data_IF_586886062528
#
_entry.id   IF_586886062528
#
_cell.length_a   1.000
_cell.length_b   1.000
_cell.length_c   1.000
_cell.angle_alpha   90.00
_cell.angle_beta   90.00
_cell.angle_gamma   90.00
#
_symmetry.space_group_name_H-M   'P 1'
#
loop_
_entity.id
_entity.type
_entity.pdbx_description
1 polymer ?
#
# COMPACT_ATOMS: atom_id res chain seq x y z
N UNK A 1 19.88 -21.32 -38.16
CA UNK A 1 19.40 -20.55 -36.88
C UNK A 1 18.07 -19.64 -37.22
N UNK A 2 16.85 -19.99 -36.83
CA UNK A 2 15.53 -19.76 -36.71
C UNK A 2 15.54 -18.64 -35.72
N UNK A 3 15.55 -17.08 -35.72
CA UNK A 3 15.11 -16.13 -34.84
C UNK A 3 13.76 -16.47 -34.63
N UNK A 4 13.13 -16.54 -33.26
CA UNK A 4 11.74 -16.56 -32.94
C UNK A 4 10.96 -15.41 -33.63
N UNK A 5 10.07 -15.11 -34.11
CA UNK A 5 9.20 -14.09 -34.27
C UNK A 5 9.06 -13.52 -33.07
N UNK A 6 8.90 -12.13 -32.83
CA UNK A 6 7.92 -11.24 -31.77
C UNK A 6 6.94 -11.01 -32.24
N UNK A 7 6.17 -11.65 -31.80
CA UNK A 7 4.61 -11.36 -31.17
C UNK A 7 4.23 -10.49 -31.07
N UNK A 8 3.74 -9.53 -31.45
CA UNK A 8 3.36 -7.97 -31.35
C UNK A 8 2.21 -8.17 -30.82
N UNK A 9 2.08 -8.06 -29.42
CA UNK A 9 0.78 -8.07 -28.63
C UNK A 9 0.13 -6.25 -28.73
N UNK A 10 -0.95 -6.56 -29.68
CA UNK A 10 -2.00 -4.74 -29.69
C UNK A 10 -2.58 -5.72 -28.56
N UNK A 11 -2.14 -5.46 -27.12
CA UNK A 11 -2.92 -5.07 -25.91
C UNK A 11 -3.36 -3.62 -25.68
N UNK A 12 -4.62 -3.23 -26.63
CA UNK A 12 -5.00 -2.32 -25.78
C UNK A 12 -5.43 -1.82 -24.72
N UNK A 13 -4.43 -0.71 -23.97
CA UNK A 13 -4.56 -0.14 -22.69
C UNK A 13 -6.18 -0.49 -22.46
N UNK A 14 -6.78 -0.95 -21.46
CA UNK A 14 -7.84 -1.48 -21.01
C UNK A 14 -8.09 0.21 -20.43
N UNK A 15 -8.96 1.14 -20.95
CA UNK A 15 -9.95 2.44 -20.82
C UNK A 15 -10.24 1.90 -19.24
N UNK A 16 -9.53 2.62 -18.11
CA UNK A 16 -10.49 2.51 -17.31
C UNK A 16 -11.79 3.65 -16.71
N UNK A 17 -13.32 3.34 -17.00
CA UNK A 17 -14.06 4.20 -16.70
C UNK A 17 -13.61 5.28 -15.79
N UNK A 18 -13.93 6.40 -16.40
CA UNK A 18 -13.64 7.54 -15.45
C UNK A 18 -14.37 7.86 -14.00
N UNK A 19 -13.62 8.24 -13.15
CA UNK A 19 -13.77 7.85 -11.87
C UNK A 19 -15.33 8.69 -11.52
N UNK A 20 -16.53 7.92 -11.55
CA UNK A 20 -17.39 8.27 -10.73
C UNK A 20 -17.76 8.90 -9.62
N UNK A 21 -19.11 9.52 -9.23
CA UNK A 21 -18.85 10.68 -8.01
C UNK A 21 -18.24 9.50 -6.66
N UNK A 22 -17.27 9.73 -6.20
CA UNK A 22 -16.73 9.41 -4.80
C UNK A 22 -17.22 7.54 -4.38
N UNK A 23 -16.52 6.92 -4.37
CA UNK A 23 -16.51 5.52 -4.55
C UNK A 23 -16.50 5.34 -3.00
N UNK A 24 -17.16 4.94 -2.23
CA UNK A 24 -17.90 4.75 -1.00
C UNK A 24 -16.40 3.62 -0.44
N UNK A 25 -15.54 3.04 -1.46
CA UNK A 25 -14.85 2.37 -1.01
C UNK A 25 -13.47 2.97 -0.70
N UNK A 26 -12.82 2.45 0.04
CA UNK A 26 -11.42 2.81 0.43
C UNK A 26 -10.62 2.12 -1.01
N UNK A 27 -10.47 0.56 -0.99
CA UNK A 27 -9.73 -0.21 -1.49
C UNK A 27 -11.05 -0.66 -2.81
N UNK A 28 -10.96 -0.55 -3.98
CA UNK A 28 -11.32 -1.80 -4.79
C UNK A 28 -10.43 -2.38 -6.01
N UNK A 29 -10.85 -4.17 -5.62
CA UNK A 29 -9.73 -4.88 -6.28
C UNK A 29 -10.73 -5.81 -6.62
N UNK A 30 -10.28 -5.74 -8.46
CA UNK A 30 -11.34 -6.43 -9.83
C UNK A 30 -10.83 -7.47 -10.33
N UNK A 31 -11.09 -8.86 -10.53
CA UNK A 31 -10.15 -9.51 -11.12
C UNK A 31 -8.81 -9.90 -10.71
N UNK A 32 -8.04 -9.98 -9.96
CA UNK A 32 -6.86 -9.52 -9.33
C UNK A 32 -5.66 -11.06 -9.70
N UNK A 33 -5.52 -10.77 -10.50
CA UNK A 33 -4.13 -12.00 -11.08
C UNK A 33 -2.68 -11.35 -10.38
N UNK A 34 -2.28 -12.65 -10.14
CA UNK A 34 -0.48 -12.30 -10.49
C UNK A 34 0.19 -13.81 -10.40
N UNK A 35 1.01 -13.80 -11.44
CA UNK A 35 1.64 -15.10 -12.33
C UNK A 35 3.11 -14.75 -11.72
N UNK A 36 3.98 -15.37 -11.26
CA UNK A 36 5.38 -15.12 -11.49
C UNK A 36 6.08 -16.16 -11.84
N UNK A 37 6.40 -16.50 -13.25
CA UNK A 37 7.15 -17.42 -14.69
C UNK A 37 5.51 -17.97 -14.61
N UNK A 38 5.64 -19.79 -13.68
CA UNK A 38 4.69 -20.42 -13.73
C UNK A 38 3.56 -20.61 -12.67
N UNK A 39 4.35 -19.41 -11.58
CA UNK A 39 3.01 -19.72 -10.21
C UNK A 39 2.32 -18.59 -10.08
N UNK A 40 0.82 -18.89 -10.30
CA UNK A 40 -0.02 -18.11 -9.98
C UNK A 40 0.05 -18.08 -8.14
N UNK A 41 0.09 -16.72 -7.86
CA UNK A 41 0.04 -16.48 -6.72
C UNK A 41 -0.86 -15.73 -6.59
N UNK A 42 -1.64 -15.02 -7.14
CA UNK A 42 -3.34 -14.41 -6.87
C UNK A 42 -3.77 -14.55 -8.15
N UNK A 43 -5.01 -15.80 -7.60
CA UNK A 43 -6.09 -15.89 -8.55
C UNK A 43 -6.72 -15.47 -8.59
N UNK A 44 -7.33 -14.68 -9.60
CA UNK A 44 -9.29 -14.09 -9.92
C UNK A 44 -9.64 -13.41 -8.35
N UNK A 45 -8.94 -12.82 -7.45
CA UNK A 45 -9.44 -11.81 -6.32
C UNK A 45 -9.90 -10.94 -6.57
N UNK A 46 -11.44 -10.89 -6.16
CA UNK A 46 -12.32 -9.68 -6.64
C UNK A 46 -12.50 -9.14 -4.67
N UNK A 47 -12.39 -7.47 -4.13
CA UNK A 47 -13.03 -7.33 -3.77
C UNK A 47 -13.00 -5.81 -3.25
N UNK A 48 -14.26 -5.23 -2.21
CA UNK A 48 -13.81 -4.25 -1.72
C UNK A 48 -14.15 -3.79 -0.38
N UNK A 49 -13.07 -2.74 -0.01
CA UNK A 49 -12.80 -2.70 1.57
C UNK A 49 -13.51 -0.53 1.62
N UNK A 50 -14.44 -0.89 2.39
CA UNK A 50 -15.38 0.39 2.74
C UNK A 50 -14.37 1.48 3.55
N UNK A 51 -15.05 2.89 3.41
CA UNK A 51 -14.20 3.81 4.03
C UNK A 51 -14.36 3.46 5.44
N UNK A 52 -13.23 4.06 6.41
CA UNK A 52 -13.63 3.94 7.83
C UNK A 52 -13.85 2.23 8.56
N UNK A 53 -13.21 1.09 7.60
CA UNK A 53 -14.39 0.20 8.33
C UNK A 53 -12.60 -0.84 8.51
N UNK A 54 -12.42 -1.99 9.41
CA UNK A 54 -11.45 -3.24 9.57
C UNK A 54 -12.22 -3.80 9.12
N UNK A 55 -10.71 -4.59 8.06
CA UNK A 55 -10.75 -5.68 7.49
C UNK A 55 -9.99 -6.44 7.29
N UNK A 56 -10.07 -7.89 7.75
CA UNK A 56 -9.48 -8.81 7.78
C UNK A 56 -8.86 -9.91 6.31
N UNK A 57 -7.56 -9.84 5.79
CA UNK A 57 -7.26 -10.51 4.59
C UNK A 57 -6.46 -11.70 5.50
N UNK A 58 -7.45 -13.11 5.35
CA UNK A 58 -7.03 -14.30 5.56
C UNK A 58 -6.86 -15.17 4.67
N UNK A 59 -6.22 -16.74 5.35
CA UNK A 59 -5.70 -17.82 4.38
C UNK A 59 -4.35 -18.10 4.84
N UNK A 60 -3.85 -19.14 4.61
CA UNK A 60 -3.08 -19.92 4.91
C UNK A 60 -1.40 -19.44 4.16
N UNK A 61 -0.38 -19.82 4.54
CA UNK A 61 1.20 -19.31 4.19
C UNK A 61 0.99 -19.58 2.39
N UNK A 62 1.08 -19.13 1.37
CA UNK A 62 1.36 -18.94 0.16
C UNK A 62 0.01 -18.57 -0.29
N UNK A 63 -0.79 -18.25 0.32
CA UNK A 63 -2.37 -17.68 -0.32
C UNK A 63 -2.36 -16.77 -1.22
N UNK A 64 -1.43 -16.07 -1.30
CA UNK A 64 -1.17 -14.91 -1.93
C UNK A 64 -1.32 -13.39 -1.08
N UNK A 65 -1.44 -13.41 0.29
CA UNK A 65 -1.80 -12.47 1.10
C UNK A 65 -0.70 -11.06 1.11
N UNK A 66 0.47 -11.28 0.96
CA UNK A 66 1.30 -10.34 1.26
C UNK A 66 1.78 -9.58 -0.89
N UNK A 67 1.51 -10.94 -2.01
CA UNK A 67 1.45 -10.40 -3.14
C UNK A 67 -0.21 -9.42 -3.31
N UNK A 68 -1.03 -9.69 -2.76
CA UNK A 68 -1.88 -8.81 -3.08
C UNK A 68 -1.76 -7.22 -2.32
N UNK A 69 -1.27 -7.50 -1.10
CA UNK A 69 -0.77 -6.38 -0.22
C UNK A 69 -0.16 -4.99 -0.94
N UNK A 70 1.27 -5.86 -1.57
CA UNK A 70 2.13 -5.24 -2.32
C UNK A 70 1.64 -4.55 -3.78
N UNK A 71 0.49 -5.60 -4.48
CA UNK A 71 -0.36 -4.93 -5.35
C UNK A 71 -0.75 -3.84 -4.77
N UNK A 72 -1.50 -3.91 -4.12
CA UNK A 72 -2.49 -2.50 -3.39
C UNK A 72 -1.58 -1.71 -2.97
N UNK A 73 -0.50 -1.58 -2.69
CA UNK A 73 0.15 -0.59 -2.39
C UNK A 73 1.18 -0.26 -3.90
N UNK A 74 1.40 -0.85 -4.92
CA UNK A 74 1.51 -0.12 -6.20
C UNK A 74 3.02 -0.63 -6.31
N UNK A 75 3.63 -1.49 -5.11
CA UNK A 75 5.01 -2.14 -5.12
C UNK A 75 5.08 -3.54 -6.26
N UNK A 76 4.11 -4.34 -6.81
CA UNK A 76 3.83 -5.00 -7.71
C UNK A 76 2.70 -4.68 -8.79
N UNK A 77 3.19 -5.00 -10.08
CA UNK A 77 2.52 -5.07 -10.99
C UNK A 77 1.54 -6.39 -10.75
N UNK A 78 0.35 -6.44 -11.20
CA UNK A 78 -0.67 -7.15 -11.60
C UNK A 78 -0.78 -7.57 -12.80
N UNK A 79 -0.55 -9.13 -13.18
CA UNK A 79 -0.72 -10.12 -14.48
C UNK A 79 -1.47 -9.37 -15.23
N UNK A 80 -3.06 -9.27 -14.29
CA UNK A 80 -4.26 -8.84 -15.10
C UNK A 80 -5.38 -8.42 -13.88
N UNK A 81 -6.13 -7.97 -14.05
CA UNK A 81 -7.25 -7.28 -13.42
C UNK A 81 -6.86 -5.79 -12.74
N UNK A 82 -7.40 -5.13 -12.06
CA UNK A 82 -7.26 -3.86 -11.02
C UNK A 82 -7.06 -3.55 -9.86
N UNK A 83 -6.66 -2.86 -9.38
CA UNK A 83 -6.51 -2.24 -7.86
C UNK A 83 -6.55 -0.78 -8.10
N UNK A 84 -8.08 0.07 -7.17
CA UNK A 84 -8.25 1.55 -6.99
C UNK A 84 -8.11 1.38 -5.71
N UNK A 85 -7.17 2.42 -4.61
CA UNK A 85 -7.11 2.86 -3.64
C UNK A 85 -7.58 4.67 -3.43
N UNK A 86 -8.75 4.95 -2.63
CA UNK A 86 -9.11 6.10 -2.87
C UNK A 86 -9.37 6.44 -3.83
N UNK A 87 -10.11 5.93 -4.78
CA UNK A 87 -10.58 6.17 -6.38
C UNK A 87 -9.30 6.45 -7.04
N UNK A 88 -8.16 6.13 -6.92
CA UNK A 88 -7.25 6.38 -8.16
C UNK A 88 -6.55 5.02 -8.41
N UNK A 89 -6.25 4.65 -9.92
CA UNK A 89 -6.07 3.41 -10.05
C UNK A 89 -4.34 3.53 -9.67
N UNK A 90 -4.07 2.27 -9.16
CA UNK A 90 -2.81 1.37 -8.87
C UNK A 90 -2.11 0.85 -9.97
N UNK A 91 -0.94 0.99 -10.05
CA UNK A 91 0.01 1.69 -9.76
C UNK A 91 0.38 3.25 -10.23
N UNK A 92 -0.25 3.29 -11.17
CA UNK A 92 -0.30 4.15 -12.11
C UNK A 92 -0.85 5.91 -11.96
N UNK A 93 -1.95 6.15 -10.63
CA UNK A 93 -1.67 7.05 -9.86
C UNK A 93 -1.41 7.09 -8.75
N UNK A 94 -0.41 6.75 -7.99
CA UNK A 94 -0.06 5.53 -6.45
C UNK A 94 0.15 7.28 -5.99
N UNK A 95 1.30 8.28 -7.21
CA UNK A 95 1.71 9.80 -6.18
C UNK A 95 0.32 9.83 -5.50
N UNK A 96 -0.64 10.21 -5.82
CA UNK A 96 -1.95 10.73 -5.38
C UNK A 96 -2.42 10.09 -3.80
N UNK A 97 -1.91 8.81 -3.76
CA UNK A 97 -2.51 8.63 -2.56
C UNK A 97 -1.17 7.80 -1.38
N UNK A 98 -0.13 7.80 -1.76
CA UNK A 98 0.74 7.20 -1.22
C UNK A 98 0.69 7.89 0.48
N UNK A 99 0.64 9.40 -0.09
CA UNK A 99 0.46 10.31 1.32
C UNK A 99 -0.24 10.31 2.27
N UNK A 100 -1.25 9.46 2.06
CA UNK A 100 -2.34 9.22 2.70
C UNK A 100 -2.85 7.34 2.87
N UNK A 101 -1.49 6.74 2.37
CA UNK A 101 -1.62 5.40 2.88
C UNK A 101 -0.38 5.34 3.88
N UNK A 102 -0.53 3.99 4.82
CA UNK A 102 0.82 3.64 5.46
C UNK A 102 0.47 2.03 5.66
N UNK A 103 1.70 1.18 5.44
CA UNK A 103 2.05 0.26 5.88
C UNK A 103 2.82 -0.36 7.29
N UNK A 104 2.79 -1.16 7.91
CA UNK A 104 3.23 -1.90 8.79
C UNK A 104 3.78 -3.25 8.50
N UNK A 105 4.75 -3.37 8.81
CA UNK A 105 5.15 -4.54 8.39
C UNK A 105 5.75 -5.14 9.87
N UNK A 106 5.69 -6.73 10.18
CA UNK A 106 5.85 -7.14 11.75
C UNK A 106 7.78 -8.04 11.49
N UNK A 107 8.62 -7.26 9.75
CA UNK A 107 9.65 -7.33 9.51
C UNK A 107 10.38 -6.09 9.35
N UNK A 108 9.92 -5.11 9.86
CA UNK A 108 10.56 -3.75 9.11
C UNK A 108 10.64 -3.55 10.56
N UNK A 109 11.73 -2.82 11.36
CA UNK A 109 11.94 -2.54 12.42
C UNK A 109 12.14 -0.87 12.15
N UNK A 110 11.38 -0.20 13.03
CA UNK A 110 11.92 1.02 13.18
C UNK A 110 13.48 1.55 13.52
N UNK A 111 14.55 2.71 13.21
CA UNK A 111 15.88 3.06 13.36
C UNK A 111 15.76 2.54 14.50
N UNK A 112 16.49 1.97 15.47
CA UNK A 112 16.51 1.30 16.71
C UNK A 112 17.75 2.58 17.38
N UNK A 113 18.43 2.88 16.46
CA UNK A 113 19.77 3.67 17.34
C UNK A 113 18.93 5.38 17.53
N UNK A 114 17.58 5.36 16.56
CA UNK A 114 17.19 7.13 16.99
C UNK A 114 16.00 6.70 17.89
N UNK A 115 16.10 8.24 18.47
CA UNK A 115 14.99 8.13 19.76
C UNK A 115 13.36 8.25 19.18
N UNK A 116 12.73 7.95 19.81
CA UNK A 116 11.16 8.18 19.41
C UNK A 116 10.98 9.60 18.84
N UNK A 117 11.25 10.37 19.47
CA UNK A 117 11.48 12.24 18.68
C UNK A 117 11.67 12.01 17.48
N UNK A 118 13.27 11.26 17.74
CA UNK A 118 13.54 11.61 16.18
C UNK A 118 13.36 10.58 15.10
N UNK A 119 12.37 9.46 15.19
CA UNK A 119 11.95 8.86 14.30
C UNK A 119 10.40 9.34 14.08
N UNK A 120 9.90 9.88 14.60
CA UNK A 120 8.80 10.59 14.60
C UNK A 120 8.69 11.95 13.98
N UNK A 121 9.92 12.76 14.23
CA UNK A 121 10.51 13.88 13.03
C UNK A 121 10.90 13.81 12.06
N UNK A 122 11.31 11.96 11.59
CA UNK A 122 11.66 12.01 10.40
C UNK A 122 10.28 11.40 9.37
N UNK A 123 9.45 10.60 10.37
CA UNK A 123 8.14 10.02 9.48
C UNK A 123 7.45 11.01 9.01
N UNK A 124 7.35 12.31 10.10
CA UNK A 124 6.35 13.42 10.16
C UNK A 124 6.90 14.59 9.05
N UNK A 125 8.36 14.82 8.69
CA UNK A 125 8.86 15.20 7.53
C UNK A 125 8.24 14.32 6.17
N UNK A 126 8.39 13.25 6.26
CA UNK A 126 8.23 12.29 5.07
C UNK A 126 6.78 12.47 4.48
N UNK A 127 5.71 12.64 5.69
CA UNK A 127 4.32 13.02 5.19
C UNK A 127 3.99 14.16 5.23
N UNK A 128 4.96 15.35 5.08
CA UNK A 128 4.61 16.43 5.51
C UNK A 128 3.62 16.94 6.77
N UNK A 129 4.01 16.65 7.44
CA UNK A 129 2.96 17.14 8.96
C UNK A 129 3.45 18.34 8.91
N UNK A 130 2.33 18.89 9.10
CA UNK A 130 2.31 20.65 9.66
C UNK A 130 2.44 21.01 11.13
N UNK A 131 2.95 21.80 11.66
CA UNK A 131 3.26 22.07 13.56
C UNK A 131 3.90 20.35 13.92
N UNK A 132 4.73 19.90 13.10
CA UNK A 132 5.58 18.70 13.29
C UNK A 132 5.48 18.64 14.97
N UNK A 133 6.29 19.97 14.91
CA UNK A 133 6.91 19.54 16.93
C UNK A 133 5.69 19.81 17.65
N UNK A 134 4.45 20.43 17.62
CA UNK A 134 3.26 20.52 18.31
C UNK A 134 2.57 19.26 18.31
N UNK A 135 2.47 18.29 16.79
CA UNK A 135 1.74 16.76 16.61
C UNK A 135 2.60 15.96 17.44
N UNK A 136 3.66 16.39 17.73
CA UNK A 136 4.98 15.00 18.61
C UNK A 136 4.18 15.13 19.62
N UNK A 137 4.17 16.15 20.47
CA UNK A 137 3.76 16.32 21.72
C UNK A 137 2.39 16.00 21.97
N UNK A 138 1.83 16.42 20.71
CA UNK A 138 -0.06 16.06 21.13
C UNK A 138 -0.05 14.56 20.93
N UNK A 139 0.71 13.78 20.32
CA UNK A 139 0.59 12.18 20.19
C UNK A 139 1.53 11.59 21.35
N UNK A 140 1.92 12.33 21.87
CA UNK A 140 3.22 11.76 23.27
C UNK A 140 2.10 11.85 24.21
N UNK A 141 1.51 13.23 24.47
CA UNK A 141 0.19 12.62 25.53
C UNK A 141 -0.55 12.08 25.20
N UNK A 142 -1.26 11.79 24.22
CA UNK A 142 -2.52 10.59 23.65
C UNK A 142 -2.23 9.29 23.60
N UNK A 143 -0.63 8.74 23.77
CA UNK A 143 -0.20 7.96 24.02
C UNK A 143 0.30 7.21 25.28
N UNK A 144 0.31 8.49 26.30
CA UNK A 144 1.64 8.93 27.10
C UNK A 144 2.79 8.25 26.66
N UNK A 145 3.35 8.74 25.78
CA UNK A 145 4.87 8.71 25.88
C UNK A 145 5.60 9.63 25.72
N UNK A 146 5.41 10.68 26.70
CA UNK A 146 5.95 11.77 27.46
C UNK A 146 7.69 11.31 27.72
N UNK A 147 7.40 10.34 28.49
CA UNK A 147 8.50 9.86 29.24
C UNK A 147 9.78 9.19 28.30
N UNK A 148 9.20 8.74 27.01
CA UNK A 148 9.75 7.55 26.13
C UNK A 148 10.38 8.57 24.84
N UNK A 149 9.76 9.67 24.73
CA UNK A 149 10.37 10.31 23.32
C UNK A 149 11.80 10.64 23.45
N UNK A 150 12.72 10.72 24.23
CA UNK A 150 13.81 10.90 24.53
C UNK A 150 14.95 9.66 24.55
N UNK A 151 14.39 8.50 24.25
CA UNK A 151 14.76 7.08 24.62
C UNK A 151 15.05 6.43 23.09
N UNK A 152 15.81 5.74 23.05
CA UNK A 152 16.49 4.92 21.90
C UNK A 152 15.57 3.61 21.91
N UNK A 153 14.64 3.37 20.26
CA UNK A 153 13.77 2.40 20.05
C UNK A 153 14.49 0.94 20.49
N UNK A 154 15.86 0.77 20.84
CA UNK A 154 16.14 -0.16 21.46
C UNK A 154 16.84 -0.99 22.32
#
# INVERSE_FOLDING_TARGET
>A
MNVPEMVNSDATPAQFPAAGPESSAAIDVAHLIKIYKTTRAVDDVSFRIARGSITGLLGGNGAGKTTTIAMIMGLVLPTSGRVQVLGHAMPERAAEVLGRMNFESPYVDMPMRLTVRQNLTIFGRLYAVKDLAARIEQLASDLDLKDFLDRANG
#
